data_IF_362524376763
#
_entry.id   IF_362524376763
#
_cell.length_a   1.000
_cell.length_b   1.000
_cell.length_c   1.000
_cell.angle_alpha   90.00
_cell.angle_beta   90.00
_cell.angle_gamma   90.00
#
_symmetry.space_group_name_H-M   'P 1'
#
loop_
_entity.id
_entity.type
_entity.pdbx_description
1 polymer ?
#
# COMPACT_ATOMS: atom_id res chain seq x y z
N UNK A 1 -12.56 -9.96 -0.02
CA UNK A 1 -10.97 -10.56 0.32
C UNK A 1 -10.71 -11.08 1.21
N UNK A 2 -11.53 -12.95 1.70
CA UNK A 2 -11.14 -13.20 2.84
C UNK A 2 -10.09 -14.28 2.82
N UNK A 3 -9.48 -14.57 1.24
CA UNK A 3 -8.36 -14.72 0.84
C UNK A 3 -6.58 -14.47 1.22
N UNK A 4 -7.18 -13.13 1.16
CA UNK A 4 -6.15 -12.47 1.27
C UNK A 4 -5.56 -12.68 2.21
N UNK A 5 -3.77 -13.04 1.83
CA UNK A 5 -2.84 -13.11 3.20
C UNK A 5 -1.79 -12.12 3.77
N UNK A 6 -1.27 -12.07 2.04
CA UNK A 6 0.18 -11.31 2.25
C UNK A 6 0.15 -10.59 0.79
N UNK A 7 0.83 -9.12 1.41
CA UNK A 7 0.99 -8.44 0.10
C UNK A 7 2.30 -7.69 0.35
N UNK A 8 2.38 -7.65 -1.10
CA UNK A 8 4.32 -7.51 -1.14
C UNK A 8 3.91 -5.72 -2.35
N UNK A 9 4.79 -5.27 -1.91
CA UNK A 9 4.63 -3.95 -2.47
C UNK A 9 6.22 -3.44 -3.11
N UNK A 10 6.71 -3.32 -3.75
CA UNK A 10 8.18 -3.00 -4.40
C UNK A 10 8.64 -2.04 -5.16
N UNK A 11 9.27 -0.94 -5.01
CA UNK A 11 9.71 -0.15 -6.04
C UNK A 11 10.80 0.10 -6.62
N UNK A 12 11.73 -0.64 -7.08
CA UNK A 12 13.27 -0.50 -7.15
C UNK A 12 13.42 -1.45 -6.19
N UNK A 13 14.37 -1.11 -5.46
CA UNK A 13 15.31 -1.92 -4.22
C UNK A 13 14.05 -1.71 -2.96
N UNK A 14 13.87 -0.91 -3.29
CA UNK A 14 12.89 -0.59 -1.84
C UNK A 14 11.51 -1.53 -1.97
N UNK A 15 11.28 -2.43 -0.78
CA UNK A 15 10.36 -2.98 -0.16
C UNK A 15 9.35 -2.94 0.51
N UNK A 16 8.24 -3.38 0.71
CA UNK A 16 6.86 -3.57 1.97
C UNK A 16 6.43 -5.15 2.03
N UNK A 17 6.32 -5.63 3.29
CA UNK A 17 5.70 -6.68 3.02
C UNK A 17 4.42 -6.74 4.39
N UNK A 18 3.20 -6.71 3.98
CA UNK A 18 2.05 -6.79 4.75
C UNK A 18 1.52 -8.18 4.96
N UNK A 19 1.59 -8.60 6.22
CA UNK A 19 1.06 -10.42 6.43
C UNK A 19 0.04 -10.17 7.59
N UNK A 20 -1.13 -10.84 7.27
CA UNK A 20 -2.35 -11.04 8.09
C UNK A 20 -2.05 -12.35 8.92
N UNK A 21 -2.13 -11.91 10.12
CA UNK A 21 -2.05 -13.01 11.28
C UNK A 21 -2.84 -12.67 12.09
N UNK A 22 -3.82 -13.59 12.23
CA UNK A 22 -5.27 -14.41 12.69
C UNK A 22 -6.15 -12.94 11.76
N UNK A 23 -6.89 -12.11 12.19
CA UNK A 23 -7.89 -11.33 12.22
C UNK A 23 -7.27 -9.61 11.81
N UNK A 24 -5.95 -9.91 12.12
CA UNK A 24 -5.22 -8.30 11.82
C UNK A 24 -4.11 -8.26 10.67
N UNK A 25 -3.75 -7.08 10.57
CA UNK A 25 -2.64 -7.12 9.59
C UNK A 25 -1.06 -6.62 10.28
N UNK A 26 -0.32 -6.93 9.75
CA UNK A 26 1.11 -6.76 10.29
C UNK A 26 2.15 -6.46 9.47
N UNK A 27 2.99 -5.66 9.25
CA UNK A 27 4.45 -5.07 8.75
C UNK A 27 5.27 -6.30 8.90
N UNK A 28 6.16 -7.06 8.20
CA UNK A 28 6.78 -8.46 8.14
C UNK A 28 8.26 -7.34 8.48
N UNK A 29 8.62 -7.74 9.64
CA UNK A 29 9.89 -7.58 9.98
C UNK A 29 9.83 -5.67 11.07
N UNK A 30 8.40 -5.68 11.33
CA UNK A 30 8.42 -4.15 12.44
C UNK A 30 7.35 -4.72 12.99
N UNK A 31 7.73 -4.92 14.68
CA UNK A 31 6.55 -5.12 15.95
C UNK A 31 6.13 -4.06 16.24
N UNK A 32 7.33 -3.00 16.02
CA UNK A 32 6.75 -1.31 16.99
C UNK A 32 5.67 -1.07 16.48
N UNK A 33 5.53 -0.81 15.14
CA UNK A 33 4.08 0.25 14.30
C UNK A 33 3.06 -0.65 14.43
N UNK A 34 1.82 -0.01 14.94
CA UNK A 34 0.50 -0.68 14.72
C UNK A 34 0.08 -0.08 13.24
N UNK A 35 -0.75 -1.03 12.87
CA UNK A 35 -1.36 -0.40 11.23
C UNK A 35 -2.25 0.45 11.23
N UNK A 36 -2.44 1.16 10.37
CA UNK A 36 -2.93 1.93 10.33
C UNK A 36 -4.57 1.82 8.98
N UNK A 37 -5.29 1.03 9.89
CA UNK A 37 -6.83 0.74 9.33
C UNK A 37 -7.58 1.10 8.03
N UNK A 38 -7.11 2.86 7.60
CA UNK A 38 -7.10 3.79 6.83
C UNK A 38 -6.37 3.09 5.59
N UNK A 39 -5.15 2.84 6.06
CA UNK A 39 -4.31 2.57 4.75
C UNK A 39 -4.78 1.23 3.87
N UNK A 40 -5.02 0.01 4.75
CA UNK A 40 -5.24 -1.26 5.01
C UNK A 40 -6.85 -0.81 3.63
N UNK A 41 -7.59 0.21 4.54
CA UNK A 41 -8.78 -0.30 3.64
C UNK A 41 -8.52 0.78 2.33
N UNK A 42 -7.92 1.57 1.91
CA UNK A 42 -7.74 2.17 0.72
C UNK A 42 -7.06 1.26 -0.17
N UNK A 43 -6.37 0.18 0.00
CA UNK A 43 -5.05 -0.50 -0.45
C UNK A 43 -6.86 -1.27 -1.17
N UNK A 44 -7.02 -2.06 -0.17
CA UNK A 44 -8.41 -3.10 -0.91
C UNK A 44 -9.79 -2.46 -1.68
N UNK A 45 -10.25 -1.17 -1.16
CA UNK A 45 -11.55 -0.33 -1.40
C UNK A 45 -10.81 0.93 -2.97
N UNK A 46 -9.96 1.18 -2.99
CA UNK A 46 -9.29 2.03 -3.86
C UNK A 46 -8.04 1.50 -5.11
N UNK A 47 -7.46 1.05 -4.86
CA UNK A 47 -5.84 0.48 -5.25
C UNK A 47 -6.25 -0.98 -6.19
N UNK A 48 -7.36 -1.93 -5.37
CA UNK A 48 -7.68 -3.07 -5.78
C UNK A 48 -8.84 -2.96 -6.94
N UNK A 49 -9.76 -1.95 -6.40
CA UNK A 49 -10.82 -1.60 -7.17
C UNK A 49 -10.95 -0.72 -8.33
N UNK A 50 -9.90 0.04 -8.73
CA UNK A 50 -9.86 0.99 -9.73
C UNK A 50 -10.02 0.54 -11.10
N UNK A 51 -10.20 1.48 -11.56
CA UNK A 51 -11.47 1.51 -12.75
C UNK A 51 -9.85 1.27 -13.93
N UNK A 52 -10.15 0.46 -14.88
CA UNK A 52 -9.11 0.34 -15.78
C UNK A 52 -9.94 0.12 -17.10
N UNK A 53 -10.56 1.62 -17.03
CA UNK A 53 -11.02 1.32 -18.73
C UNK A 53 -10.39 1.34 -20.12
N UNK A 54 -9.52 2.43 -20.32
CA UNK A 54 -8.45 2.51 -21.80
C UNK A 54 -7.23 1.94 -21.72
N UNK A 55 -7.05 0.69 -22.55
CA UNK A 55 -5.83 0.24 -22.90
C UNK A 55 -5.39 1.32 -23.70
N UNK A 56 -4.06 1.91 -23.26
CA UNK A 56 -2.95 3.02 -24.14
C UNK A 56 -2.16 2.06 -24.39
N UNK A 57 -2.07 1.08 -24.70
CA UNK A 57 -0.70 0.53 -25.43
C UNK A 57 -0.80 -1.22 -25.27
N UNK A 58 -0.32 -1.73 -26.74
CA UNK A 58 -0.10 -2.92 -26.10
C UNK A 58 1.41 -3.53 -26.43
N UNK A 59 2.44 -2.35 -26.76
CA UNK A 59 3.70 -2.45 -26.79
C UNK A 59 4.60 -2.77 -25.58
N UNK A 60 4.85 -4.21 -25.39
CA UNK A 60 6.25 -3.70 -24.02
C UNK A 60 7.88 -2.82 -24.41
N UNK A 61 7.62 -2.44 -25.55
CA UNK A 61 8.58 -1.52 -25.40
C UNK A 61 8.77 0.14 -25.26
N UNK A 62 6.86 0.01 -24.74
CA UNK A 62 7.01 1.44 -24.33
C UNK A 62 6.55 1.44 -22.98
N UNK A 63 6.45 0.59 -22.22
CA UNK A 63 6.80 -0.01 -20.79
C UNK A 63 7.33 1.40 -20.19
N UNK A 64 8.81 2.19 -20.41
CA UNK A 64 9.61 2.99 -19.69
C UNK A 64 8.55 4.48 -20.11
N UNK A 65 7.91 4.43 -21.19
CA UNK A 65 7.25 5.64 -21.09
C UNK A 65 6.11 6.32 -20.18
N UNK A 66 5.15 4.85 -19.91
CA UNK A 66 4.20 4.54 -18.90
C UNK A 66 5.09 4.57 -17.33
N UNK A 67 5.92 4.06 -17.20
CA UNK A 67 6.35 3.87 -16.00
C UNK A 67 5.99 2.46 -15.08
N UNK A 68 5.79 1.26 -16.15
CA UNK A 68 5.02 0.27 -16.20
C UNK A 68 5.97 -0.21 -16.09
N UNK A 69 7.62 -0.75 -16.21
CA UNK A 69 8.64 -1.41 -16.59
C UNK A 69 8.90 -1.90 -15.13
N UNK A 70 9.90 -3.07 -14.82
CA UNK A 70 10.32 -3.35 -14.11
C UNK A 70 11.29 -2.23 -13.17
N UNK A 71 11.59 -1.39 -13.61
CA UNK A 71 12.79 -0.74 -12.82
C UNK A 71 12.32 0.58 -12.51
N UNK A 72 10.95 1.12 -13.10
CA UNK A 72 10.47 2.05 -12.64
C UNK A 72 8.60 2.27 -11.71
N UNK A 73 8.25 0.77 -11.80
CA UNK A 73 7.38 0.85 -11.56
C UNK A 73 6.87 0.56 -10.28
N UNK A 74 5.69 0.33 -9.51
CA UNK A 74 5.53 0.17 -8.36
C UNK A 74 4.73 -1.18 -8.37
N UNK A 75 5.54 -2.50 -8.10
CA UNK A 75 5.04 -3.72 -8.22
C UNK A 75 4.38 -3.76 -6.54
N UNK A 76 3.25 -4.46 -7.02
CA UNK A 76 2.20 -4.98 -6.11
C UNK A 76 1.83 -6.77 -5.63
N UNK A 77 2.14 -7.60 -5.18
CA UNK A 77 1.35 -8.83 -5.03
C UNK A 77 0.85 -9.15 -3.53
N UNK A 78 -0.29 -9.85 -4.51
CA UNK A 78 -1.24 -9.97 -3.73
C UNK A 78 -1.26 -11.83 -3.94
N UNK A 79 -1.07 -12.10 -2.32
CA UNK A 79 -0.94 -13.69 -2.20
C UNK A 79 -1.66 -14.24 -1.26
N UNK A 80 -2.28 -15.29 -2.02
CA UNK A 80 -3.54 -15.91 -0.60
C UNK A 80 -2.58 -16.85 0.32
N UNK A 81 -3.50 -17.14 1.24
CA UNK A 81 -3.46 -17.88 2.69
C UNK A 81 -2.10 -19.79 1.99
N UNK A 82 -2.29 -20.36 0.86
CA UNK A 82 -1.44 -20.75 0.61
C UNK A 82 -0.21 -20.52 -0.15
N UNK A 83 0.23 -19.30 0.00
CA UNK A 83 1.41 -18.90 -0.31
C UNK A 83 1.40 -18.20 -2.36
N UNK A 84 -0.10 -18.91 -2.94
CA UNK A 84 -0.13 -18.56 -4.04
C UNK A 84 -0.51 -16.71 -4.55
N UNK A 85 0.58 -16.11 -5.16
CA UNK A 85 0.06 -15.06 -6.45
C UNK A 85 -1.16 -15.06 -6.62
N UNK A 86 -2.15 -14.65 -6.13
CA UNK A 86 -3.44 -14.50 -6.92
C UNK A 86 -3.64 -13.12 -7.74
N UNK A 87 -2.86 -12.07 -7.49
CA UNK A 87 -2.88 -10.69 -8.58
C UNK A 87 -1.41 -10.30 -8.40
N UNK A 88 -1.14 -10.07 -9.50
CA UNK A 88 0.46 -9.09 -9.91
C UNK A 88 -0.08 -7.69 -10.87
N UNK A 89 0.72 -6.59 -10.41
CA UNK A 89 0.09 -5.48 -10.73
C UNK A 89 1.46 -4.78 -10.56
N UNK A 90 1.63 -3.53 -11.71
CA UNK A 90 2.94 -3.25 -12.31
C UNK A 90 1.74 -1.50 -11.91
N UNK A 91 1.84 -0.52 -10.76
CA UNK A 91 1.62 0.92 -11.30
C UNK A 91 2.55 1.66 -11.86
N UNK A 92 2.12 2.66 -12.73
CA UNK A 92 3.03 3.42 -13.57
C UNK A 92 2.28 4.96 -13.16
N UNK A 93 3.42 5.85 -12.30
CA UNK A 93 3.11 7.27 -12.39
C UNK A 93 2.60 8.07 -13.63
N UNK A 94 1.91 8.59 -14.25
CA UNK A 94 1.78 9.76 -15.28
C UNK A 94 2.73 10.89 -15.20
N UNK A 95 3.24 10.88 -15.90
CA UNK A 95 4.27 12.26 -16.49
C UNK A 95 3.90 13.46 -16.73
N UNK A 96 2.69 13.46 -16.90
CA UNK A 96 1.89 14.69 -17.59
C UNK A 96 0.59 14.87 -17.37
N UNK A 97 -0.34 13.96 -16.59
CA UNK A 97 -1.32 13.82 -15.87
C UNK A 97 -1.24 13.09 -14.65
N UNK A 98 -1.05 14.12 -13.82
CA UNK A 98 -0.79 13.79 -12.43
C UNK A 98 -1.95 13.35 -11.77
N UNK A 99 -3.43 13.54 -12.30
CA UNK A 99 -4.36 12.79 -11.40
C UNK A 99 -4.87 11.66 -11.68
N UNK A 100 -4.07 10.82 -13.01
CA UNK A 100 -4.63 9.35 -13.05
C UNK A 100 -2.93 9.00 -13.03
N UNK A 101 -3.32 7.51 -12.97
CA UNK A 101 -2.18 6.20 -13.21
C UNK A 101 -2.46 5.41 -14.25
N UNK A 102 -1.31 4.59 -14.84
CA UNK A 102 -1.22 3.39 -15.23
C UNK A 102 -1.28 1.78 -14.26
N UNK A 103 -1.65 1.14 -15.35
CA UNK A 103 -0.92 -0.57 -14.92
C UNK A 103 -0.84 -1.25 -15.38
N UNK A 104 -0.26 -2.46 -15.29
CA UNK A 104 0.20 -3.36 -16.21
C UNK A 104 -0.47 -4.27 -15.69
N UNK A 105 -1.06 -5.77 -15.93
CA UNK A 105 -1.61 -6.39 -15.15
C UNK A 105 -0.63 -7.90 -15.92
N UNK A 106 0.06 -8.78 -14.50
CA UNK A 106 0.69 -10.07 -14.63
C UNK A 106 1.44 -10.18 -15.90
N UNK A 107 1.44 -11.14 -16.75
CA UNK A 107 2.18 -11.16 -18.61
C UNK A 107 1.55 -10.18 -19.39
N UNK A 108 -0.11 -10.08 -18.93
CA UNK A 108 -0.38 -8.47 -20.24
C UNK A 108 -0.03 -8.42 -20.43
N UNK A 109 0.54 -7.93 -22.13
CA UNK A 109 1.35 -6.83 -22.63
C UNK A 109 0.52 -5.15 -22.38
N UNK A 110 -0.63 -5.65 -22.51
CA UNK A 110 -0.99 -4.37 -22.40
C UNK A 110 -1.25 -3.46 -20.95
N UNK A 111 -0.93 -1.99 -21.06
CA UNK A 111 -0.95 -1.23 -20.63
C UNK A 111 -2.04 -0.22 -20.24
N UNK A 112 -2.99 -0.45 -19.13
CA UNK A 112 -4.72 0.58 -19.00
C UNK A 112 -3.99 1.65 -18.62
N UNK A 113 -5.31 3.04 -18.53
CA UNK A 113 -5.36 3.87 -17.93
C UNK A 113 -6.37 4.10 -16.74
N UNK A 114 -5.62 4.25 -15.53
CA UNK A 114 -6.23 4.23 -14.53
C UNK A 114 -7.30 5.90 -14.22
N UNK A 115 -8.66 5.41 -13.60
CA UNK A 115 -9.30 6.86 -13.65
C UNK A 115 -8.57 7.89 -12.42
N UNK A 116 -7.87 7.35 -11.88
CA UNK A 116 -7.33 8.21 -10.69
C UNK A 116 -6.34 7.64 -10.33
N UNK A 117 -5.45 8.45 -9.72
CA UNK A 117 -3.93 8.17 -9.11
C UNK A 117 -4.07 7.64 -8.35
N UNK A 118 -3.58 5.78 -7.88
CA UNK A 118 -3.46 5.32 -6.74
C UNK A 118 -1.98 5.21 -6.31
N UNK A 119 -1.03 5.35 -6.99
CA UNK A 119 0.03 5.25 -6.69
C UNK A 119 0.70 5.57 -5.30
N UNK A 120 -0.13 6.82 -4.79
CA UNK A 120 0.51 7.47 -3.23
C UNK A 120 -0.06 6.43 -2.07
N UNK A 121 -0.90 5.29 -2.71
CA UNK A 121 -1.60 4.20 -1.68
C UNK A 121 -0.43 3.12 -1.91
N UNK A 122 0.59 3.15 -2.62
CA UNK A 122 1.63 2.29 -2.76
C UNK A 122 2.81 2.19 -2.35
N UNK A 123 3.05 2.73 -1.02
CA UNK A 123 4.31 3.30 -0.71
C UNK A 123 5.18 2.15 0.22
N UNK A 124 6.15 2.01 0.13
CA UNK A 124 7.26 0.80 0.36
C UNK A 124 7.84 1.44 1.73
N UNK A 125 7.09 2.44 2.34
CA UNK A 125 7.45 2.83 3.47
C UNK A 125 6.80 2.24 4.59
N UNK A 126 7.15 1.37 5.88
CA UNK A 126 6.20 0.95 6.74
C UNK A 126 5.86 1.89 7.86
N UNK A 127 5.92 3.49 7.96
CA UNK A 127 5.33 4.08 8.49
C UNK A 127 4.44 4.74 7.58
N UNK A 128 4.33 4.49 6.39
CA UNK A 128 3.08 4.78 5.71
C UNK A 128 2.12 3.86 6.02
N UNK A 129 1.93 2.47 6.32
CA UNK A 129 1.02 1.27 6.60
C UNK A 129 0.74 1.36 8.06
N UNK A 130 1.83 1.79 8.77
CA UNK A 130 2.11 1.96 10.56
C UNK A 130 1.83 3.08 10.96
N UNK A 131 1.92 3.56 12.43
CA UNK A 131 2.10 4.29 13.14
C UNK A 131 3.06 3.90 14.71
N UNK A 132 3.20 4.82 15.28
CA UNK A 132 3.52 4.43 16.59
C UNK A 132 2.55 4.29 17.58
N UNK A 133 2.31 3.21 18.33
CA UNK A 133 1.41 3.20 19.59
C UNK A 133 1.62 4.51 20.13
N UNK A 134 0.38 5.06 20.22
CA UNK A 134 0.64 6.61 21.39
C UNK A 134 0.87 6.12 22.56
N UNK A 135 1.36 6.87 23.35
CA UNK A 135 2.24 6.55 24.76
C UNK A 135 0.83 7.20 25.52
N UNK A 136 0.02 6.15 26.76
CA UNK A 136 -0.97 6.28 27.28
C UNK A 136 -0.26 7.54 28.33
N UNK A 137 -0.90 8.74 28.17
CA UNK A 137 -0.10 10.22 29.19
C UNK A 137 -0.43 9.57 30.49
N UNK A 138 0.92 9.58 31.30
CA UNK A 138 0.25 9.54 32.58
C UNK A 138 -0.69 10.08 33.17
N UNK A 139 -1.69 9.24 34.38
CA UNK A 139 -3.09 10.12 34.31
C UNK A 139 -2.48 11.33 35.25
N UNK A 140 -3.46 12.24 35.06
CA UNK A 140 -3.04 13.27 36.26
C UNK A 140 -2.92 13.09 37.64
N UNK A 141 -1.57 13.84 37.66
CA UNK A 141 -1.60 13.63 39.59
C UNK A 141 -2.82 13.70 40.37
N UNK A 142 -3.15 13.33 41.16
CA UNK A 142 -4.26 13.90 41.68
C UNK A 142 -3.57 15.01 42.91
N UNK A 143 -3.33 15.97 42.79
CA UNK A 143 -3.04 16.64 43.78
C UNK A 143 -3.63 16.95 45.54
N UNK A 144 -3.10 16.27 46.28
CA UNK A 144 -3.93 16.74 47.48
C UNK A 144 -4.60 18.06 47.92
N UNK A 145 -5.87 18.48 47.94
CA UNK A 145 -6.14 19.66 48.31
C UNK A 145 -5.92 20.60 49.78
N UNK A 146 -4.85 19.90 50.53
CA UNK A 146 -4.67 19.88 51.47
C UNK A 146 -3.09 20.89 51.98
N UNK A 147 -2.49 21.32 51.18
CA UNK A 147 -1.72 22.73 51.53
C UNK A 147 -1.59 23.83 51.25
N UNK A 148 -2.98 24.21 52.01
CA UNK A 148 -3.34 25.62 51.63
C UNK A 148 -3.81 25.84 53.17
N UNK A 149 -3.55 26.00 54.14
CA UNK A 149 -3.71 26.57 55.49
C UNK A 149 -2.52 26.51 56.64
N UNK A 150 -1.40 27.08 56.44
CA UNK A 150 -0.55 27.59 57.56
C UNK A 150 -0.50 29.13 57.82
#
# INVERSE_FOLDING_TARGET
>A
PEDVFKILIQTGEEAVELARVDTMWRISGNDTLIIKSRSIENLFDKVLKANRGTIISENPEKYGKYSVDDSTGTHLAVINSEGKTVGYYVFGRSKSDYSRSYIRIGDDPKVYLVDQNVTYMLSTRETYWGEKPKEEAPPPVDIPADTINN
#
